data_IF_421362735296
#
_entry.id   IF_421362735296
#
_cell.length_a   1.000
_cell.length_b   1.000
_cell.length_c   1.000
_cell.angle_alpha   90.00
_cell.angle_beta   90.00
_cell.angle_gamma   90.00
#
_symmetry.space_group_name_H-M   'P 1'
#
loop_
_entity.id
_entity.type
_entity.pdbx_description
1 polymer ?
#
# COMPACT_ATOMS: atom_id res chain seq x y z
N UNK A 1 4.99 -6.70 -10.21
CA UNK A 1 4.68 -4.87 -10.59
C UNK A 1 5.39 -4.58 -9.12
N UNK A 2 5.90 -3.26 -8.65
CA UNK A 2 6.30 -2.96 -7.52
C UNK A 2 5.22 -1.39 -7.78
N UNK A 3 4.99 -0.95 -6.61
CA UNK A 3 4.28 0.24 -6.45
C UNK A 3 4.55 1.05 -5.26
N UNK A 4 5.11 2.16 -5.44
CA UNK A 4 5.57 3.24 -4.59
C UNK A 4 4.60 4.51 -4.53
N UNK A 5 4.25 5.10 -3.55
CA UNK A 5 3.58 5.97 -2.98
C UNK A 5 4.18 7.42 -2.54
N UNK A 6 4.31 8.12 -3.58
CA UNK A 6 4.41 9.81 -2.92
C UNK A 6 3.87 11.03 -2.81
N UNK A 7 3.39 11.46 -1.60
CA UNK A 7 2.29 12.55 -1.42
C UNK A 7 2.96 13.90 -0.83
N UNK A 8 3.68 14.82 -1.33
CA UNK A 8 4.01 15.92 -0.79
C UNK A 8 3.37 16.66 -0.10
N UNK A 9 3.96 16.68 1.62
CA UNK A 9 3.00 17.15 2.50
C UNK A 9 2.20 19.32 1.57
N UNK A 10 3.55 19.91 1.27
CA UNK A 10 3.24 21.05 1.14
C UNK A 10 3.51 21.22 -0.54
N UNK A 11 2.31 21.55 -1.07
CA UNK A 11 2.58 22.12 -2.40
C UNK A 11 4.24 22.94 -2.72
N UNK A 12 4.74 22.92 -4.01
CA UNK A 12 6.17 23.43 -4.56
C UNK A 12 5.88 25.10 -4.08
N UNK A 13 4.87 26.14 -4.47
CA UNK A 13 4.86 27.31 -4.09
C UNK A 13 5.01 27.68 -2.81
N UNK A 14 4.30 27.04 -1.66
CA UNK A 14 4.25 27.53 -0.40
C UNK A 14 5.60 27.65 0.59
N UNK A 15 6.62 27.03 -0.62
CA UNK A 15 7.69 26.92 0.81
C UNK A 15 8.52 28.00 0.31
N UNK A 16 8.81 29.59 0.73
CA UNK A 16 9.28 30.74 0.75
C UNK A 16 10.64 29.83 1.16
N UNK A 17 11.01 28.81 1.85
CA UNK A 17 12.75 28.57 2.15
C UNK A 17 12.94 27.94 1.01
N UNK A 18 13.60 28.79 -0.38
CA UNK A 18 13.85 27.72 -1.11
C UNK A 18 15.22 27.04 -1.26
N UNK A 19 15.39 26.42 -0.02
CA UNK A 19 16.59 25.44 0.36
C UNK A 19 16.72 23.93 -1.06
N UNK A 20 15.37 23.54 -0.91
CA UNK A 20 15.06 22.18 -1.41
C UNK A 20 14.70 22.49 -3.07
N UNK A 21 15.47 22.37 -3.86
CA UNK A 21 15.06 22.42 -5.40
C UNK A 21 14.39 21.27 -5.84
N UNK A 22 13.95 20.35 -4.65
CA UNK A 22 13.12 19.34 -5.46
C UNK A 22 12.18 19.05 -4.37
N UNK A 23 10.90 18.94 -3.62
CA UNK A 23 9.46 18.11 -3.30
C UNK A 23 9.57 17.11 -2.75
N UNK A 24 10.19 16.47 -3.59
CA UNK A 24 10.63 14.83 -3.45
C UNK A 24 11.91 14.51 -2.93
N UNK A 25 11.79 14.05 -1.77
CA UNK A 25 13.34 13.61 -1.42
C UNK A 25 13.86 12.25 -2.63
N UNK A 26 15.04 12.96 -2.90
CA UNK A 26 15.72 11.61 -4.21
C UNK A 26 16.27 10.41 -3.29
N UNK A 27 16.89 10.57 -2.11
CA UNK A 27 17.26 9.72 -1.41
C UNK A 27 15.86 8.52 -0.95
N UNK A 28 14.71 9.01 -1.17
CA UNK A 28 14.17 8.18 -1.11
C UNK A 28 13.41 7.37 -2.40
N UNK A 29 13.61 8.30 -3.63
CA UNK A 29 13.71 7.46 -4.98
C UNK A 29 15.08 6.88 -5.49
N UNK A 30 16.04 7.12 -4.62
CA UNK A 30 17.47 6.23 -4.78
C UNK A 30 16.89 4.67 -4.61
N UNK A 31 16.18 4.42 -3.18
CA UNK A 31 15.93 3.25 -2.79
C UNK A 31 14.86 2.85 -3.69
N UNK A 32 14.13 3.21 -4.12
CA UNK A 32 13.14 2.65 -5.34
C UNK A 32 14.36 2.67 -6.35
N UNK A 33 15.18 3.11 -7.18
CA UNK A 33 16.21 2.68 -8.31
C UNK A 33 17.03 1.51 -7.61
N UNK A 34 17.81 1.73 -6.22
CA UNK A 34 18.30 0.28 -5.92
C UNK A 34 17.42 -1.25 -5.90
N UNK A 35 16.24 -1.03 -5.58
CA UNK A 35 15.31 -2.13 -5.68
C UNK A 35 15.42 -2.68 -7.24
N UNK A 36 15.29 -1.39 -7.98
CA UNK A 36 14.72 -1.62 -9.53
C UNK A 36 15.94 -2.21 -10.28
N UNK A 37 16.92 -2.16 -9.89
CA UNK A 37 18.22 -2.13 -10.41
C UNK A 37 18.56 -3.79 -9.74
N UNK A 38 17.77 -4.18 -8.75
CA UNK A 38 18.07 -5.74 -7.90
C UNK A 38 17.46 -6.75 -8.38
N UNK A 39 15.98 -5.87 -9.22
CA UNK A 39 14.98 -6.96 -9.41
C UNK A 39 15.13 -6.53 -11.22
N UNK A 40 15.92 -6.98 -11.97
CA UNK A 40 15.35 -6.38 -13.37
C UNK A 40 14.37 -6.94 -14.11
N UNK A 41 13.95 -7.69 -13.70
CA UNK A 41 12.80 -8.52 -14.94
C UNK A 41 11.32 -7.91 -13.93
N UNK A 42 11.14 -7.09 -12.91
CA UNK A 42 10.24 -6.77 -12.57
C UNK A 42 10.07 -5.02 -13.23
N UNK A 43 9.18 -4.53 -13.20
CA UNK A 43 8.43 -3.02 -13.56
C UNK A 43 8.37 -2.33 -11.86
N UNK A 44 8.86 -1.21 -11.70
CA UNK A 44 8.35 -0.63 -10.63
C UNK A 44 8.02 0.84 -11.09
N UNK A 45 6.87 1.26 -10.56
CA UNK A 45 5.56 2.17 -10.46
C UNK A 45 6.34 2.95 -9.39
N UNK A 46 6.24 4.34 -9.31
CA UNK A 46 6.75 5.54 -8.57
C UNK A 46 5.52 6.50 -9.21
N UNK A 47 4.16 6.17 -7.88
CA UNK A 47 3.21 7.06 -8.19
C UNK A 47 3.64 8.61 -7.24
N UNK A 48 2.91 9.59 -8.49
CA UNK A 48 3.37 10.74 -7.53
C UNK A 48 1.97 12.06 -7.46
N UNK A 49 1.83 12.44 -6.86
CA UNK A 49 0.61 13.39 -6.60
C UNK A 49 1.30 15.04 -7.73
N UNK A 50 1.17 14.84 -8.53
CA UNK A 50 1.33 16.08 -9.83
C UNK A 50 1.03 17.53 -9.38
N UNK A 51 -0.21 17.15 -8.50
CA UNK A 51 -0.79 18.58 -8.36
C UNK A 51 0.08 19.13 -7.29
N UNK A 52 0.99 18.61 -6.59
CA UNK A 52 1.48 18.93 -5.66
C UNK A 52 3.24 19.05 -6.04
N UNK A 53 3.65 18.72 -7.38
CA UNK A 53 4.67 19.14 -7.88
C UNK A 53 4.86 20.43 -8.71
N UNK A 54 5.75 20.97 -9.01
CA UNK A 54 6.15 21.83 -9.66
C UNK A 54 6.75 20.83 -11.02
N UNK A 55 7.03 21.87 -12.28
CA UNK A 55 8.28 20.91 -13.11
C UNK A 55 9.38 20.85 -12.91
N UNK A 56 10.09 21.76 -12.18
CA UNK A 56 10.98 21.42 -11.77
C UNK A 56 11.74 20.24 -10.81
N UNK A 57 10.64 20.07 -9.88
CA UNK A 57 10.36 18.58 -8.64
C UNK A 57 10.79 17.40 -10.58
N UNK A 58 9.75 17.70 -10.83
CA UNK A 58 9.07 15.83 -12.00
C UNK A 58 10.43 16.49 -12.29
N UNK A 59 10.90 17.07 -13.08
CA UNK A 59 12.40 17.09 -13.85
C UNK A 59 13.36 16.19 -13.40
N UNK A 60 14.02 16.97 -11.86
CA UNK A 60 14.75 15.91 -11.51
C UNK A 60 14.30 14.95 -11.02
N UNK A 61 13.41 14.33 -10.46
CA UNK A 61 12.72 13.21 -10.17
C UNK A 61 13.02 11.90 -11.68
N UNK A 62 12.64 12.65 -12.23
CA UNK A 62 12.97 11.99 -13.96
C UNK A 62 14.22 11.95 -14.24
N UNK A 63 15.03 12.50 -14.27
CA UNK A 63 16.46 12.82 -14.53
C UNK A 63 17.38 11.80 -13.64
N UNK A 64 17.28 12.02 -12.43
CA UNK A 64 17.41 10.89 -11.36
C UNK A 64 17.40 9.57 -11.63
N UNK A 65 16.25 9.33 -12.01
CA UNK A 65 15.79 7.85 -12.33
C UNK A 65 16.48 7.68 -13.98
N UNK A 66 16.87 8.26 -14.78
CA UNK A 66 17.21 8.73 -15.74
C UNK A 66 18.79 8.02 -15.67
N UNK A 67 19.21 8.65 -14.59
CA UNK A 67 20.59 8.95 -14.46
C UNK A 67 20.89 7.48 -14.09
N UNK A 68 20.43 6.93 -12.94
CA UNK A 68 21.03 5.92 -12.17
C UNK A 68 19.83 4.61 -12.04
N UNK A 69 19.36 4.53 -13.13
CA UNK A 69 18.65 3.31 -13.30
C UNK A 69 18.95 2.48 -14.48
N UNK A 70 19.44 1.12 -13.83
CA UNK A 70 20.47 0.47 -14.97
C UNK A 70 19.77 -0.14 -15.96
N UNK A 71 18.19 -0.27 -15.60
CA UNK A 71 17.35 -1.30 -16.37
C UNK A 71 16.39 -0.73 -17.13
N UNK A 72 16.01 0.84 -16.62
CA UNK A 72 14.63 1.55 -17.41
C UNK A 72 13.75 0.95 -17.02
N UNK A 73 13.65 -0.05 -15.55
CA UNK A 73 12.47 -0.57 -15.38
C UNK A 73 11.76 0.30 -14.03
N UNK A 74 11.77 1.50 -14.27
CA UNK A 74 11.80 2.23 -13.08
C UNK A 74 9.96 3.72 -13.45
N UNK A 75 9.40 3.69 -14.04
CA UNK A 75 8.07 3.95 -14.71
C UNK A 75 7.36 5.31 -13.34
N UNK A 76 6.92 6.77 -13.65
CA UNK A 76 6.87 7.64 -12.88
C UNK A 76 5.17 7.67 -13.80
N UNK A 77 4.29 7.46 -12.74
CA UNK A 77 2.97 7.91 -13.24
C UNK A 77 2.13 8.96 -11.85
N UNK A 78 1.06 9.46 -12.68
CA UNK A 78 0.52 9.95 -12.08
C UNK A 78 -0.90 9.66 -10.85
N UNK A 79 -0.68 9.94 -10.01
CA UNK A 79 -2.19 9.51 -9.01
C UNK A 79 -3.08 10.14 -9.38
N UNK A 80 -3.21 11.40 -10.22
CA UNK A 80 -4.37 11.93 -10.74
C UNK A 80 -5.07 11.53 -11.69
N UNK A 81 -4.44 10.18 -12.47
CA UNK A 81 -4.90 9.34 -13.50
C UNK A 81 -6.07 8.17 -12.45
N UNK A 82 -5.59 8.36 -11.40
CA UNK A 82 -6.68 7.23 -10.90
C UNK A 82 -7.93 8.02 -10.49
N UNK A 83 -9.38 7.53 -11.32
CA UNK A 83 -10.39 8.24 -11.38
C UNK A 83 -10.88 8.02 -9.38
N UNK A 84 -10.14 7.33 -8.56
CA UNK A 84 -11.04 7.35 -7.04
C UNK A 84 -9.80 7.75 -6.28
N UNK A 85 -8.98 8.27 -6.86
CA UNK A 85 -8.03 9.46 -6.40
C UNK A 85 -8.24 10.46 -6.98
N UNK A 86 -8.30 11.47 -7.87
CA UNK A 86 -8.87 12.56 -8.18
C UNK A 86 -10.08 13.09 -7.94
N UNK A 87 -10.97 12.02 -7.65
CA UNK A 87 -12.51 12.31 -7.72
C UNK A 87 -12.95 12.69 -5.88
N UNK A 88 -11.90 12.07 -5.07
CA UNK A 88 -12.19 12.31 -3.68
C UNK A 88 -11.74 13.64 -2.85
N UNK A 89 -12.58 14.43 -2.33
CA UNK A 89 -12.13 15.45 -1.92
C UNK A 89 -10.89 15.78 -0.77
N UNK A 90 -10.88 14.44 0.06
CA UNK A 90 -9.86 14.03 0.75
C UNK A 90 -8.32 14.52 0.37
N UNK A 91 -8.20 14.27 -0.74
CA UNK A 91 -7.12 14.70 -1.98
C UNK A 91 -7.46 15.77 -2.66
N UNK A 92 -7.93 16.84 -2.64
CA UNK A 92 -7.97 18.01 -3.28
C UNK A 92 -7.89 19.29 -2.05
N UNK A 93 -7.63 19.17 -0.90
CA UNK A 93 -8.10 20.00 0.03
C UNK A 93 -6.59 19.72 0.84
N UNK A 94 -5.55 20.83 0.38
CA UNK A 94 -4.58 21.01 0.84
C UNK A 94 -4.64 22.03 2.34
N UNK A 95 -5.52 22.13 3.04
CA UNK A 95 -5.72 23.07 4.86
C UNK A 95 -4.98 22.38 5.72
N UNK A 96 -3.70 22.47 5.14
CA UNK A 96 -2.32 21.80 6.45
C UNK A 96 -2.07 22.54 8.05
N UNK A 97 -3.30 21.80 8.65
CA UNK A 97 -3.50 22.51 10.32
C UNK A 97 -2.93 21.53 11.17
N UNK A 98 -1.09 20.73 10.44
CA UNK A 98 -1.08 20.40 11.77
C UNK A 98 0.18 19.23 11.88
N UNK A 99 1.20 19.19 12.45
CA UNK A 99 2.03 18.40 12.40
C UNK A 99 1.26 16.29 12.98
N UNK A 100 0.03 16.56 13.07
CA UNK A 100 -0.54 15.48 13.79
C UNK A 100 -0.49 14.53 12.44
N UNK A 101 0.05 13.42 13.19
CA UNK A 101 0.14 12.11 12.21
C UNK A 101 -1.16 11.15 11.68
N UNK A 102 -2.22 11.77 12.74
CA UNK A 102 -4.18 11.78 12.32
C UNK A 102 -4.61 12.78 12.14
N UNK A 103 -5.83 13.36 11.65
CA UNK A 103 -6.67 14.17 11.26
C UNK A 103 -6.95 14.18 9.75
N UNK A 104 -7.87 14.29 9.71
CA UNK A 104 -8.75 14.77 8.12
C UNK A 104 -7.36 15.49 7.35
N UNK A 105 -6.80 15.11 6.08
CA UNK A 105 -5.95 15.77 5.74
C UNK A 105 -4.88 15.70 5.97
N UNK A 106 -3.85 14.88 6.79
CA UNK A 106 -2.58 14.47 7.24
C UNK A 106 -2.43 13.88 5.96
N UNK A 107 -1.09 14.07 6.06
CA UNK A 107 -0.32 13.39 4.57
C UNK A 107 -0.43 11.79 4.59
N UNK A 108 0.07 11.49 5.81
CA UNK A 108 0.21 9.80 6.33
C UNK A 108 -1.14 9.02 6.21
N UNK A 109 -2.48 9.88 6.26
CA UNK A 109 -4.12 9.43 5.93
C UNK A 109 -4.24 9.22 4.95
N UNK A 110 -3.46 10.40 3.80
CA UNK A 110 -3.25 10.48 2.25
C UNK A 110 -2.69 9.33 1.41
N UNK A 111 -1.41 9.18 2.05
CA UNK A 111 -0.73 7.89 1.64
C UNK A 111 -1.45 6.63 2.00
N UNK A 112 -1.53 6.36 2.84
CA UNK A 112 -2.20 5.38 3.37
C UNK A 112 -3.79 4.88 2.30
N UNK A 113 -4.38 6.19 2.34
CA UNK A 113 -5.48 5.89 1.52
C UNK A 113 -5.02 5.73 -0.16
N UNK A 114 -4.10 6.65 -0.25
CA UNK A 114 -3.54 6.10 -1.81
C UNK A 114 -2.86 4.87 -2.25
N UNK A 115 -2.19 4.56 -1.49
CA UNK A 115 -1.68 3.00 -1.34
C UNK A 115 -2.97 1.72 -1.60
N UNK A 116 -3.91 2.06 -0.99
CA UNK A 116 -4.60 1.24 -1.33
C UNK A 116 -5.81 1.67 -2.44
N UNK A 117 -5.64 2.73 -3.02
CA UNK A 117 -6.81 3.12 -4.28
C UNK A 117 -5.62 2.62 -5.48
N UNK A 118 -4.27 2.86 -5.31
CA UNK A 118 -3.28 2.40 -6.24
C UNK A 118 -3.03 0.39 -6.68
N UNK A 119 -3.59 -0.34 -5.33
CA UNK A 119 -3.40 -1.79 -5.69
C UNK A 119 -4.48 -2.13 -6.27
N UNK A 120 -6.13 -1.35 -5.99
CA UNK A 120 -6.71 -1.49 -6.53
C UNK A 120 -6.91 -1.12 -8.23
N UNK A 121 -6.43 -0.23 -8.93
CA UNK A 121 -6.10 0.41 -10.09
C UNK A 121 -5.36 -0.76 -10.57
N UNK A 122 -4.29 -1.02 -9.92
CA UNK A 122 -3.70 -1.98 -10.55
C UNK A 122 -4.01 -3.19 -10.67
N UNK A 123 -4.79 -3.80 -9.89
CA UNK A 123 -5.37 -5.07 -9.88
C UNK A 123 -6.38 -5.32 -10.97
N UNK A 124 -6.98 -4.60 -11.18
CA UNK A 124 -8.13 -3.97 -12.37
C UNK A 124 -7.50 -4.12 -13.76
N UNK A 125 -6.21 -3.34 -13.69
CA UNK A 125 -5.67 -3.14 -14.82
C UNK A 125 -4.77 -4.23 -15.39
N UNK A 126 -3.95 -5.03 -14.74
CA UNK A 126 -3.12 -5.80 -14.55
C UNK A 126 -3.23 -7.03 -14.12
N UNK A 127 -4.26 -7.49 -14.58
CA UNK A 127 -4.42 -9.33 -14.36
C UNK A 127 -3.73 -10.30 -14.54
N UNK A 128 -2.73 -9.97 -15.19
CA UNK A 128 -1.66 -11.55 -16.16
C UNK A 128 -0.59 -11.14 -15.55
N UNK A 129 -0.30 -10.28 -14.46
CA UNK A 129 0.68 -10.10 -13.47
C UNK A 129 0.70 -11.23 -12.81
N UNK A 130 2.21 -11.18 -12.35
CA UNK A 130 1.71 -13.16 -11.16
C UNK A 130 1.30 -12.44 -9.61
N UNK A 131 1.80 -11.36 -9.53
CA UNK A 131 1.22 -10.81 -8.47
C UNK A 131 1.20 -8.59 -8.55
N UNK A 132 1.11 -7.76 -6.94
CA UNK A 132 1.37 -6.57 -7.58
C UNK A 132 1.77 -6.40 -6.13
N UNK A 133 2.72 -5.25 -6.34
CA UNK A 133 2.73 -5.47 -4.91
C UNK A 133 2.93 -3.79 -4.70
N UNK A 134 2.86 -3.42 -3.39
CA UNK A 134 3.27 -1.92 -2.87
C UNK A 134 4.02 -2.27 -1.82
N UNK A 135 4.86 -0.96 -1.89
CA UNK A 135 6.15 -1.16 -1.15
C UNK A 135 5.94 0.40 -0.50
N UNK A 136 6.09 0.52 1.06
CA UNK A 136 6.60 2.11 1.42
C UNK A 136 8.42 2.36 0.18
N UNK A 137 8.31 3.67 0.36
CA UNK A 137 9.57 3.63 -0.46
C UNK A 137 11.00 3.44 -0.31
N UNK A 138 11.17 3.24 0.88
CA UNK A 138 12.08 3.55 1.62
C UNK A 138 12.71 1.87 2.31
N UNK A 139 11.65 1.25 2.09
CA UNK A 139 11.80 -0.50 1.90
C UNK A 139 13.29 -1.11 1.36
N UNK A 140 14.40 -1.10 2.23
CA UNK A 140 15.95 -1.42 1.58
C UNK A 140 15.77 -2.61 0.58
N UNK A 141 14.81 -3.93 1.29
CA UNK A 141 14.72 -4.95 0.02
C UNK A 141 13.59 -5.39 0.30
N UNK A 142 12.87 -5.37 -1.10
CA UNK A 142 11.43 -5.84 -1.05
C UNK A 142 11.64 -7.81 -1.05
N UNK A 143 12.50 -8.51 -1.39
CA UNK A 143 12.93 -9.62 -1.30
C UNK A 143 11.53 -10.28 -2.18
N UNK A 144 11.46 -10.09 -3.41
CA UNK A 144 10.59 -10.09 -4.50
C UNK A 144 10.47 -11.57 -4.68
N UNK A 145 11.09 -12.90 -4.41
CA UNK A 145 11.62 -14.19 -4.64
C UNK A 145 10.47 -14.40 -3.92
N UNK A 146 10.86 -14.38 -2.38
CA UNK A 146 10.11 -14.93 -1.43
C UNK A 146 8.74 -14.18 -1.07
N UNK A 147 8.62 -13.09 -1.40
CA UNK A 147 7.02 -12.54 -1.13
C UNK A 147 6.17 -13.06 -2.61
N UNK A 148 6.74 -13.43 -3.82
CA UNK A 148 6.14 -13.95 -5.38
C UNK A 148 5.57 -15.48 -4.22
N UNK A 149 6.18 -16.13 -4.06
CA UNK A 149 5.93 -17.78 -3.63
C UNK A 149 5.37 -17.71 -2.16
N UNK A 150 5.17 -16.59 -1.54
CA UNK A 150 3.96 -16.56 -0.58
C UNK A 150 2.47 -16.17 -1.14
N UNK A 151 2.69 -15.38 -1.95
CA UNK A 151 1.26 -14.59 -2.89
C UNK A 151 1.24 -16.20 -3.35
N UNK A 152 1.50 -16.93 -4.06
CA UNK A 152 1.33 -17.64 -5.37
C UNK A 152 0.49 -18.72 -4.05
N UNK A 153 0.92 -19.20 -3.03
CA UNK A 153 0.50 -19.74 -2.04
C UNK A 153 -0.86 -19.36 -1.23
N UNK A 154 -0.88 -18.10 -0.80
CA UNK A 154 -2.17 -17.74 0.30
C UNK A 154 -2.80 -16.61 -0.47
N UNK A 155 -2.86 -15.98 -1.65
CA UNK A 155 -3.00 -14.95 -2.63
C UNK A 155 -2.68 -13.49 -1.97
N UNK A 156 -1.81 -13.24 -0.38
CA UNK A 156 -1.94 -12.12 -0.53
C UNK A 156 -0.38 -12.25 0.60
N UNK A 157 0.44 -11.64 0.58
CA UNK A 157 1.69 -11.68 1.30
C UNK A 157 2.05 -10.15 2.12
N UNK A 158 2.29 -10.16 3.37
CA UNK A 158 2.47 -8.84 4.06
C UNK A 158 4.00 -8.70 4.80
N UNK A 159 5.04 -8.05 4.55
CA UNK A 159 6.27 -7.28 5.05
C UNK A 159 5.81 -6.47 6.31
N UNK A 160 6.66 -6.74 7.79
CA UNK A 160 6.32 -5.50 8.58
C UNK A 160 7.78 -5.51 9.23
N UNK A 161 9.08 -4.21 9.28
CA UNK A 161 9.50 -4.48 9.74
C UNK A 161 9.59 -4.02 11.04
N UNK A 162 8.37 -3.94 11.62
CA UNK A 162 8.18 -3.39 12.64
C UNK A 162 7.66 -3.86 14.01
N UNK A 163 7.99 -3.70 15.17
CA UNK A 163 7.38 -4.84 16.51
C UNK A 163 6.18 -4.99 16.59
N UNK A 164 5.06 -3.38 15.97
CA UNK A 164 3.63 -3.46 16.02
C UNK A 164 2.73 -3.07 14.92
N UNK A 165 1.32 -3.74 14.98
CA UNK A 165 0.96 -3.64 13.30
C UNK A 165 0.24 -2.24 13.55
N UNK A 166 0.93 -1.19 13.11
CA UNK A 166 0.59 0.05 12.60
C UNK A 166 0.61 -0.09 11.20
N UNK A 167 0.17 -0.21 10.37
CA UNK A 167 0.15 -1.24 9.00
C UNK A 167 1.34 -0.34 8.18
N UNK A 168 2.16 -1.77 8.11
CA UNK A 168 3.21 -1.67 7.55
C UNK A 168 4.08 -0.60 7.35
N UNK A 169 4.81 -0.05 8.85
CA UNK A 169 5.64 1.16 8.75
C UNK A 169 7.10 0.38 8.55
N UNK A 170 7.82 0.54 7.27
CA UNK A 170 8.55 0.26 6.12
C UNK A 170 8.20 -1.50 6.23
N UNK A 171 7.38 -1.46 4.99
CA UNK A 171 6.52 -2.72 4.44
C UNK A 171 6.21 -2.93 3.46
N UNK A 172 5.74 -3.80 2.92
CA UNK A 172 4.66 -4.06 1.89
C UNK A 172 3.29 -4.41 2.02
N UNK A 173 2.74 -4.77 0.50
CA UNK A 173 1.76 -5.63 0.52
C UNK A 173 1.51 -6.41 -0.81
N UNK A 174 1.77 -7.88 -0.69
CA UNK A 174 1.56 -8.19 -2.18
C UNK A 174 0.37 -8.89 -2.25
N UNK A 175 -0.18 -9.22 -3.19
CA UNK A 175 -1.53 -9.31 -3.87
C UNK A 175 -1.96 -9.79 -5.38
N UNK A 176 -1.95 -11.32 -5.43
CA UNK A 176 -2.73 -11.96 -6.55
C UNK A 176 -3.52 -11.69 -7.15
N UNK A 177 -3.57 -10.90 -8.18
CA UNK A 177 -4.85 -10.72 -9.59
C UNK A 177 -5.50 -11.35 -9.95
N UNK A 178 -5.03 -13.06 -9.41
CA UNK A 178 -6.09 -14.36 -9.63
C UNK A 178 -6.93 -14.72 -9.16
N UNK A 179 -6.46 -14.50 -7.73
CA UNK A 179 -7.43 -14.73 -6.20
C UNK A 179 -8.99 -13.93 -6.70
N UNK A 180 -9.68 -14.50 -6.22
CA UNK A 180 -11.27 -14.58 -6.82
C UNK A 180 -11.36 -13.65 -5.78
N UNK A 181 -10.85 -14.24 -4.33
CA UNK A 181 -11.52 -13.49 -2.77
C UNK A 181 -10.84 -12.23 -2.87
N UNK A 182 -9.51 -11.98 -3.06
CA UNK A 182 -8.64 -10.83 -3.48
C UNK A 182 -9.59 -9.74 -3.82
N UNK A 183 -9.90 -10.56 -5.43
CA UNK A 183 -10.64 -9.40 -6.16
C UNK A 183 -12.55 -8.88 -5.63
N UNK A 184 -13.02 -9.72 -4.75
CA UNK A 184 -14.06 -9.54 -4.25
C UNK A 184 -14.21 -8.75 -3.14
N UNK A 185 -13.01 -9.08 -2.36
CA UNK A 185 -12.82 -8.26 -1.28
C UNK A 185 -12.13 -6.91 -1.11
N UNK A 186 -11.19 -6.79 -2.11
CA UNK A 186 -10.22 -5.13 -2.41
C UNK A 186 -11.44 -4.26 -2.48
N UNK A 187 -12.38 -4.37 -3.57
CA UNK A 187 -13.28 -2.84 -3.31
C UNK A 187 -14.08 -2.47 -2.37
N UNK A 188 -14.46 -3.41 -1.31
CA UNK A 188 -14.68 -3.35 0.45
C UNK A 188 -13.78 -2.67 1.15
N UNK A 189 -12.35 -3.01 1.15
CA UNK A 189 -11.38 -2.53 1.48
C UNK A 189 -11.01 -0.81 1.07
N UNK A 190 -11.11 -0.48 -0.48
CA UNK A 190 -10.80 0.42 -0.80
C UNK A 190 -12.33 1.46 -0.20
N UNK A 191 -13.32 1.51 -0.21
CA UNK A 191 -14.49 2.12 0.44
C UNK A 191 -14.86 2.31 1.93
N UNK A 192 -14.05 1.03 2.73
CA UNK A 192 -13.65 1.09 4.15
C UNK A 192 -12.24 2.45 4.36
N UNK A 193 -11.83 1.90 3.70
CA UNK A 193 -10.65 3.38 3.80
C UNK A 193 -10.73 4.14 3.61
N UNK A 194 -11.37 4.69 2.22
CA UNK A 194 -11.89 6.19 2.30
C UNK A 194 -12.77 6.79 3.17
N UNK A 195 -13.52 6.12 4.05
CA UNK A 195 -14.48 6.67 4.98
C UNK A 195 -13.71 6.82 6.16
N UNK A 196 -12.70 5.69 6.22
CA UNK A 196 -11.81 5.89 7.36
C UNK A 196 -10.43 7.23 7.59
N UNK A 197 -10.26 7.66 5.96
CA UNK A 197 -9.53 8.78 5.78
C UNK A 197 -10.11 10.03 5.90
N UNK A 198 -11.47 10.17 5.91
CA UNK A 198 -12.31 11.17 6.20
C UNK A 198 -12.86 11.36 7.24
N UNK A 199 -12.37 10.21 8.13
CA UNK A 199 -12.68 10.54 9.33
C UNK A 199 -11.30 10.83 10.39
N UNK A 200 -10.04 10.92 9.82
CA UNK A 200 -8.92 10.57 10.39
C UNK A 200 -8.15 9.74 10.72
N UNK A 201 -9.19 8.63 10.32
CA UNK A 201 -8.19 7.43 10.93
C UNK A 201 -7.32 6.87 9.64
N UNK A 202 -6.23 6.50 10.38
CA UNK A 202 -5.35 5.40 9.93
C UNK A 202 -6.09 4.37 9.30
N UNK A 203 -5.80 3.42 8.06
CA UNK A 203 -6.53 2.13 7.47
C UNK A 203 -6.14 1.24 8.22
N UNK A 204 -5.86 1.26 9.57
CA UNK A 204 -5.26 -0.40 10.21
C UNK A 204 -6.55 -1.07 10.34
N UNK A 205 -7.93 -0.26 10.61
CA UNK A 205 -8.98 -0.88 11.18
C UNK A 205 -9.54 -1.43 10.14
N UNK A 206 -9.74 -1.00 8.78
CA UNK A 206 -10.21 -0.95 7.44
C UNK A 206 -9.54 -2.14 6.92
N UNK A 207 -8.02 -2.58 7.07
CA UNK A 207 -7.10 -3.61 6.57
C UNK A 207 -7.36 -4.95 7.46
N UNK A 208 -7.41 -4.61 8.79
CA UNK A 208 -7.76 -5.84 10.00
C UNK A 208 -8.76 -6.22 9.61
N UNK A 209 -9.94 -5.76 9.19
CA UNK A 209 -11.43 -6.19 8.56
C UNK A 209 -10.69 -7.38 7.17
N UNK A 210 -10.11 -6.21 5.97
CA UNK A 210 -10.16 -7.35 5.09
C UNK A 210 -9.46 -8.82 5.21
N UNK A 211 -7.93 -8.57 6.10
CA UNK A 211 -7.49 -9.57 6.21
C UNK A 211 -8.28 -10.62 6.78
N UNK A 212 -9.34 -10.40 8.09
CA UNK A 212 -10.07 -11.12 8.65
C UNK A 212 -11.02 -11.51 7.71
N UNK A 213 -11.39 -10.82 6.49
CA UNK A 213 -12.83 -11.53 5.87
C UNK A 213 -11.97 -12.60 4.56
N UNK A 214 -10.83 -12.29 4.40
CA UNK A 214 -9.66 -13.12 3.70
C UNK A 214 -9.45 -14.44 4.24
N UNK A 215 -9.65 -14.86 5.57
CA UNK A 215 -9.41 -16.32 6.42
C UNK A 215 -7.44 -16.56 5.98
N UNK A 216 -6.81 -16.14 5.08
CA UNK A 216 -5.78 -16.59 4.94
C UNK A 216 -4.74 -15.44 4.44
N UNK A 217 -3.77 -15.30 4.59
CA UNK A 217 -2.46 -14.49 4.48
C UNK A 217 -1.03 -14.85 4.97
N UNK A 218 -0.46 -14.54 4.48
CA UNK A 218 0.86 -14.29 5.70
C UNK A 218 1.72 -13.22 5.34
N UNK A 219 1.96 -13.43 6.50
CA UNK A 219 3.28 -12.63 7.01
C UNK A 219 4.49 -12.57 6.92
N UNK A 220 5.19 -11.89 6.54
CA UNK A 220 7.03 -11.24 6.15
C UNK A 220 7.47 -10.93 7.27
N UNK A 221 8.40 -11.30 7.94
CA UNK A 221 9.13 -10.82 9.39
C UNK A 221 10.88 -11.01 9.06
N UNK A 222 11.35 -10.45 10.15
CA UNK A 222 12.66 -10.92 10.64
C UNK A 222 12.96 -12.07 10.69
N UNK A 223 11.67 -12.78 11.94
CA UNK A 223 11.95 -14.40 12.00
C UNK A 223 11.63 -15.34 11.45
N UNK A 224 11.52 -14.70 9.56
CA UNK A 224 10.51 -15.35 8.80
C UNK A 224 9.22 -15.37 8.49
N UNK A 225 8.90 -16.51 7.49
CA UNK A 225 7.05 -16.12 7.37
C UNK A 225 6.49 -17.09 8.32
N UNK A 226 5.36 -16.06 8.91
CA UNK A 226 4.43 -16.33 9.89
C UNK A 226 2.95 -16.77 9.21
N UNK A 227 2.75 -17.74 8.70
CA UNK A 227 1.48 -18.18 8.16
C UNK A 227 0.52 -17.73 9.85
N UNK A 228 -0.86 -16.71 9.40
CA UNK A 228 -1.86 -16.13 9.89
C UNK A 228 -3.18 -17.21 9.40
N UNK A 229 -3.49 -18.15 9.32
CA UNK A 229 -4.37 -19.05 9.58
C UNK A 229 -5.06 -18.32 10.93
N UNK A 230 -6.17 -17.54 11.00
CA UNK A 230 -6.60 -17.19 12.30
C UNK A 230 -6.80 -18.77 13.09
N UNK A 231 -6.75 -18.82 14.36
CA UNK A 231 -7.42 -20.01 14.73
C UNK A 231 -8.57 -20.04 14.88
N UNK A 232 -9.90 -21.62 14.46
CA UNK A 232 -10.52 -21.23 14.07
C UNK A 232 -11.30 -20.62 15.45
N UNK A 233 -12.45 -19.42 14.82
CA UNK A 233 -13.15 -19.00 15.58
C UNK A 233 -13.91 -19.58 16.23
N UNK A 234 -13.55 -19.39 17.70
CA UNK A 234 -14.66 -19.46 18.60
C UNK A 234 -15.92 -19.54 17.91
N UNK A 235 -16.16 -20.56 17.79
CA UNK A 235 -18.00 -20.89 18.03
C UNK A 235 -18.41 -20.15 19.09
N UNK A 236 -19.41 -19.05 19.45
CA UNK A 236 -19.80 -18.82 20.39
C UNK A 236 -20.72 -19.90 21.34
N UNK A 237 -19.72 -20.21 22.47
CA UNK A 237 -20.59 -21.58 23.26
C UNK A 237 -21.30 -20.52 24.36
N UNK A 238 -22.24 -19.49 23.63
CA UNK A 238 -23.60 -19.17 24.45
C UNK A 238 -24.58 -20.43 24.25
N UNK A 239 -24.49 -20.94 25.46
CA UNK A 239 -25.75 -22.15 25.32
C UNK A 239 -26.68 -21.81 23.97
N UNK A 240 -27.14 -23.22 23.71
CA UNK A 240 -28.09 -23.58 22.33
C UNK A 240 -27.98 -25.52 22.91
N UNK A 241 -29.04 -25.66 24.07
CA UNK A 241 -29.31 -26.94 25.09
C UNK A 241 -30.43 -27.88 23.78
N UNK A 242 -29.74 -28.14 22.48
CA UNK A 242 -30.30 -28.92 21.68
C UNK A 242 -30.04 -30.40 21.18
N UNK A 243 -29.59 -30.87 22.00
CA UNK A 243 -29.14 -32.58 21.84
C UNK A 243 -29.21 -33.05 23.47
N UNK A 244 -30.36 -33.15 24.01
CA UNK A 244 -30.98 -33.90 24.17
C UNK A 244 -32.22 -34.24 23.99
N UNK A 245 -32.57 -34.66 22.64
CA UNK A 245 -33.47 -35.52 22.11
C UNK A 245 -32.78 -36.25 20.81
N UNK A 246 -32.65 -37.68 21.07
CA UNK A 246 -32.31 -38.70 20.08
C UNK A 246 -31.82 -39.64 21.15
N UNK A 247 -32.37 -39.83 22.44
CA UNK A 247 -31.58 -41.38 23.08
C UNK A 247 -32.06 -42.63 22.18
N UNK A 248 -31.47 -43.49 21.89
CA UNK A 248 -31.49 -45.05 21.43
C UNK A 248 -30.04 -45.57 21.32
N UNK A 249 -30.20 -46.46 22.55
CA UNK A 249 -29.34 -47.47 22.71
C UNK A 249 -27.84 -47.62 22.71
#
# INVERSE_FOLDING_TARGET
MVNYVWISELPAQDSETRENMCTVPLQHVHRAIENANRYPDADFILWLDNRLLDDLSRFWVASYIYQCSDHRNVILCDLNAIPAYSGEDLFKNTDHKGKNRSGAGSVYVRADCARILVLDHCLKQNRDRPFILYSDIDCPDLKLAEAGRVVQQHGVAINSLGRFFWITSHGYIALSPSRRDVGMLFPLLCDETIKAAQKGDLGDRAFSRFLNRLGHYAIINRRGIQLRALPPMRQNIEALPYLQLLGIS
#
